data_IF_904822215433
#
_entry.id   IF_904822215433
#
_cell.length_a   1.000
_cell.length_b   1.000
_cell.length_c   1.000
_cell.angle_alpha   90.00
_cell.angle_beta   90.00
_cell.angle_gamma   90.00
#
_symmetry.space_group_name_H-M   'P 1'
#
loop_
_entity.id
_entity.type
_entity.pdbx_description
1 polymer ?
#
# COMPACT_ATOMS: atom_id res chain seq x y z
N UNK A 1 -2.51 2.38 -8.13
CA UNK A 1 -3.15 2.67 -6.97
C UNK A 1 -4.27 1.55 -6.39
N UNK A 2 -4.59 1.30 -5.42
CA UNK A 2 -5.25 -0.07 -4.84
C UNK A 2 -6.00 0.29 -3.52
N UNK A 3 -7.30 0.74 -3.29
CA UNK A 3 -7.77 0.96 -2.21
C UNK A 3 -8.02 -0.86 -1.10
N UNK A 4 -7.65 -0.17 -0.19
CA UNK A 4 -7.60 -1.68 0.84
C UNK A 4 -9.15 -2.40 1.20
N UNK A 5 -9.78 -1.00 1.03
CA UNK A 5 -11.20 -1.15 1.95
C UNK A 5 -12.25 -1.29 0.51
N UNK A 6 -12.48 -2.07 0.01
CA UNK A 6 -13.11 -1.99 -1.49
C UNK A 6 -14.30 -2.55 -0.56
N UNK A 7 -15.57 -1.96 -1.29
CA UNK A 7 -17.13 -2.46 -0.50
C UNK A 7 -17.36 -4.23 -0.90
N UNK A 8 -16.84 -4.64 -2.58
CA UNK A 8 -17.24 -5.79 -2.82
C UNK A 8 -15.84 -7.03 -2.66
N UNK A 9 -14.68 -6.41 -2.47
CA UNK A 9 -13.70 -7.00 -2.47
C UNK A 9 -12.53 -6.79 -1.79
N UNK A 10 -11.49 -7.77 -1.67
CA UNK A 10 -10.53 -7.49 -0.70
C UNK A 10 -9.63 -6.85 -1.05
N UNK A 11 -9.13 -5.97 -0.66
CA UNK A 11 -7.70 -5.02 -1.75
C UNK A 11 -6.25 -6.31 -1.60
N UNK A 12 -6.38 -6.88 -0.50
CA UNK A 12 -5.03 -7.81 -0.16
C UNK A 12 -4.89 -8.44 -1.00
N UNK A 13 -6.06 -9.27 -1.61
CA UNK A 13 -6.04 -10.49 -1.98
C UNK A 13 -6.01 -10.11 -3.83
N UNK A 14 -6.67 -8.78 -4.09
CA UNK A 14 -6.37 -8.47 -5.53
C UNK A 14 -5.06 -8.15 -5.53
N UNK A 15 -4.08 -7.52 -4.63
CA UNK A 15 -3.04 -7.46 -4.59
C UNK A 15 -2.25 -8.18 -4.90
N UNK A 16 -2.18 -9.58 -4.36
CA UNK A 16 -1.29 -10.72 -4.41
C UNK A 16 -2.12 -11.40 -6.09
N UNK A 17 -3.20 -11.54 -6.34
CA UNK A 17 -3.68 -11.84 -7.99
C UNK A 17 -3.18 -10.76 -8.84
N UNK A 18 -3.11 -9.53 -8.59
CA UNK A 18 -2.07 -8.41 -9.32
C UNK A 18 -1.01 -8.75 -9.57
N UNK A 19 0.30 -9.21 -8.54
CA UNK A 19 1.34 -9.27 -8.44
C UNK A 19 1.66 -11.02 -8.82
N UNK A 20 1.02 -11.62 -8.96
CA UNK A 20 1.24 -13.01 -9.12
C UNK A 20 1.10 -13.33 -10.93
N UNK A 21 -0.12 -12.31 -11.20
CA UNK A 21 -0.15 -11.86 -12.77
C UNK A 21 0.73 -11.21 -13.48
N UNK A 22 1.35 -10.27 -12.91
CA UNK A 22 2.26 -8.66 -13.18
C UNK A 22 3.12 -8.73 -12.41
N UNK A 23 4.02 -9.56 -11.99
CA UNK A 23 5.37 -9.59 -11.06
C UNK A 23 5.79 -8.22 -11.22
N UNK A 24 5.82 -7.51 -12.31
CA UNK A 24 6.32 -6.04 -12.23
C UNK A 24 6.01 -4.83 -11.99
N UNK A 25 4.09 -5.18 -11.25
CA UNK A 25 3.48 -4.09 -11.37
C UNK A 25 3.50 -3.31 -10.30
N UNK A 26 3.66 -2.29 -10.12
CA UNK A 26 3.69 -1.82 -8.61
C UNK A 26 2.48 -1.04 -7.82
N UNK A 27 2.03 -1.33 -6.74
CA UNK A 27 0.79 -1.01 -6.18
C UNK A 27 1.27 -0.54 -4.91
N UNK A 28 0.69 1.10 -5.05
CA UNK A 28 -0.09 1.90 -3.99
C UNK A 28 -0.91 1.55 -2.91
N UNK A 29 -1.08 1.10 -2.08
CA UNK A 29 -2.12 0.68 -1.18
C UNK A 29 -2.61 2.37 -0.69
N UNK A 30 -3.75 2.10 -0.73
CA UNK A 30 -4.10 3.51 -0.19
C UNK A 30 -5.74 2.97 0.76
N UNK A 31 -6.09 3.40 1.98
CA UNK A 31 -6.27 2.92 3.31
C UNK A 31 -7.14 4.34 4.11
N UNK A 32 -8.29 4.20 4.94
CA UNK A 32 -8.56 4.83 5.92
C UNK A 32 -8.23 4.16 6.93
N UNK A 33 -7.51 3.14 7.13
CA UNK A 33 -6.94 2.58 8.43
C UNK A 33 -5.89 2.45 8.65
N UNK A 34 -4.64 3.20 9.70
CA UNK A 34 -3.42 3.45 10.02
C UNK A 34 -2.76 1.78 10.90
N UNK A 35 -3.46 0.79 11.22
CA UNK A 35 -3.61 0.02 12.15
C UNK A 35 -2.22 -1.07 11.01
N UNK A 36 -1.14 -1.48 11.94
CA UNK A 36 0.16 -1.96 11.08
C UNK A 36 -0.11 -3.30 10.66
N UNK A 37 -1.37 -3.73 10.59
CA UNK A 37 -1.91 -5.46 10.47
C UNK A 37 -2.08 -5.60 8.94
N UNK A 38 -3.41 -3.99 8.75
CA UNK A 38 -3.04 -3.85 7.07
C UNK A 38 -2.01 -3.22 6.48
N UNK A 39 -1.37 -2.23 7.04
CA UNK A 39 -0.11 -2.11 6.40
C UNK A 39 0.82 -2.93 6.14
N UNK A 40 1.15 -4.22 7.20
CA UNK A 40 1.94 -5.90 6.88
C UNK A 40 1.14 -6.35 5.75
N UNK A 41 0.06 -6.76 5.87
CA UNK A 41 -1.01 -7.19 4.86
C UNK A 41 -0.95 -6.99 3.39
N UNK A 42 -0.75 -5.95 3.39
CA UNK A 42 -0.45 -4.91 2.38
C UNK A 42 0.98 -5.48 1.60
N UNK A 43 2.02 -4.92 2.26
CA UNK A 43 3.16 -5.46 1.64
C UNK A 43 3.29 -6.78 1.56
N UNK A 44 2.75 -7.54 2.68
CA UNK A 44 3.49 -9.26 2.49
C UNK A 44 2.19 -9.57 1.11
N UNK A 45 1.44 -8.84 0.77
CA UNK A 45 0.77 -8.82 -0.37
C UNK A 45 1.26 -8.56 -1.93
N UNK A 46 2.37 -8.12 -1.40
CA UNK A 46 3.72 -7.08 -2.84
C UNK A 46 2.80 -5.64 -2.76
N UNK A 47 2.48 -5.38 -2.21
CA UNK A 47 2.27 -3.82 -2.32
C UNK A 47 3.56 -3.00 -2.30
N UNK A 48 4.47 -2.31 -2.68
CA UNK A 48 5.48 -1.58 -2.78
C UNK A 48 5.26 -0.13 -1.53
N UNK A 49 4.00 0.39 -1.57
CA UNK A 49 3.72 1.47 -0.52
C UNK A 49 2.42 1.62 -0.18
N UNK A 50 2.19 1.98 1.37
CA UNK A 50 0.93 2.39 1.68
C UNK A 50 0.66 3.97 2.44
N UNK A 51 -0.31 4.37 1.93
CA UNK A 51 -0.33 5.64 2.11
C UNK A 51 -2.21 5.45 2.86
N UNK A 52 -2.64 6.57 3.77
CA UNK A 52 -3.49 7.05 4.17
C UNK A 52 -4.02 8.40 3.86
N UNK A 53 -5.48 7.81 3.39
CA UNK A 53 -6.46 8.50 2.58
C UNK A 53 -6.32 10.10 2.93
N UNK A 54 -6.26 10.36 4.46
CA UNK A 54 -5.97 12.12 5.03
C UNK A 54 -4.92 12.58 4.79
N UNK A 55 -3.77 11.36 4.43
CA UNK A 55 -2.44 12.21 3.75
C UNK A 55 -2.30 12.48 2.23
N UNK A 56 -3.31 11.10 1.87
CA UNK A 56 -2.85 11.36 0.15
C UNK A 56 -2.71 12.60 -0.63
N UNK A 57 -3.04 13.75 -0.41
CA UNK A 57 -2.86 15.06 -1.04
C UNK A 57 -1.62 15.49 -0.97
N UNK A 58 -0.75 15.38 0.19
CA UNK A 58 0.13 16.14 0.36
C UNK A 58 1.66 15.35 -0.09
N UNK A 59 0.95 13.72 0.17
CA UNK A 59 2.10 12.57 0.29
C UNK A 59 1.98 11.82 -1.52
N UNK A 60 0.89 11.60 -1.94
CA UNK A 60 1.01 10.92 -3.55
C UNK A 60 1.88 10.57 -4.36
N UNK A 61 2.22 12.27 -4.81
CA UNK A 61 3.42 12.60 -5.52
C UNK A 61 4.57 11.87 -5.37
N UNK A 62 5.03 11.86 -3.82
CA UNK A 62 6.43 11.49 -3.53
C UNK A 62 6.18 10.05 -3.33
N UNK A 63 4.82 9.85 -2.91
CA UNK A 63 4.69 8.06 -3.02
C UNK A 63 4.89 7.29 -4.26
N UNK A 64 3.74 8.18 -5.22
CA UNK A 64 4.61 7.14 -6.72
C UNK A 64 5.73 7.37 -7.35
N UNK A 65 6.05 8.39 -7.21
CA UNK A 65 7.56 8.59 -7.39
C UNK A 65 8.84 7.56 -7.03
N UNK A 66 8.90 7.25 -5.90
CA UNK A 66 9.20 6.71 -4.71
C UNK A 66 9.26 5.22 -5.36
N UNK A 67 7.97 4.63 -5.65
CA UNK A 67 7.76 3.32 -5.77
C UNK A 67 7.71 2.81 -7.15
N UNK A 68 7.49 4.09 -8.31
CA UNK A 68 8.17 4.22 -9.82
C UNK A 68 9.70 3.60 -9.62
N UNK A 69 10.07 3.70 -8.95
CA UNK A 69 11.91 3.16 -8.91
C UNK A 69 12.12 2.06 -7.92
N UNK A 70 11.29 1.46 -7.44
CA UNK A 70 11.18 0.13 -6.62
C UNK A 70 11.65 0.37 -5.26
N UNK A 71 11.71 1.64 -5.12
CA UNK A 71 11.74 2.16 -3.42
C UNK A 71 10.37 2.04 -2.36
N UNK A 72 10.51 1.52 -1.37
CA UNK A 72 9.04 1.07 -0.79
C UNK A 72 8.53 2.55 0.10
N UNK A 73 7.25 2.96 -0.18
CA UNK A 73 6.92 4.07 0.43
C UNK A 73 6.15 3.57 1.92
N UNK A 74 6.18 4.17 2.98
CA UNK A 74 5.44 4.19 4.33
C UNK A 74 4.74 5.70 4.34
N UNK A 75 3.54 6.02 4.42
CA UNK A 75 3.32 7.30 4.71
C UNK A 75 3.08 7.74 6.41
N UNK A 76 3.11 8.82 6.35
CA UNK A 76 3.29 9.79 7.29
C UNK A 76 2.21 8.76 8.41
N UNK A 77 3.37 8.52 10.22
CA UNK A 77 1.99 7.96 10.91
C UNK A 77 1.75 6.49 11.08
N UNK A 78 2.49 5.37 10.02
CA UNK A 78 2.18 4.82 9.92
C UNK A 78 3.42 3.80 10.32
N UNK A 79 3.27 2.93 10.93
CA UNK A 79 4.63 1.67 11.93
C UNK A 79 4.38 0.22 10.89
N UNK A 80 4.94 -0.32 10.83
CA UNK A 80 5.15 -1.54 10.71
C UNK A 80 4.93 -2.55 12.51
N UNK A 81 4.36 -3.48 11.87
CA UNK A 81 4.50 -4.52 13.51
C UNK A 81 5.67 -5.15 13.70
N UNK A 82 6.65 -5.04 12.90
CA UNK A 82 7.79 -5.86 12.99
C UNK A 82 8.90 -4.42 13.84
N UNK A 83 8.46 -2.56 13.68
CA UNK A 83 9.34 -2.12 14.24
C UNK A 83 8.54 -1.56 16.01
N UNK A 84 8.33 -2.48 16.80
CA UNK A 84 7.90 -2.28 17.91
C UNK A 84 8.81 -2.87 19.20
#
# INVERSE_FOLDING_TARGET
>A
MLDVSLPDMNGIEIARELKSAWPEVKILAISAYPDSLYVDSMLDAGALGYLLKDNVQDELVNAIQSISIGKQWLGKGLNRSSET
#
